data_IF_479879136944
#
_entry.id   IF_479879136944
#
_cell.length_a   1.000
_cell.length_b   1.000
_cell.length_c   1.000
_cell.angle_alpha   90.00
_cell.angle_beta   90.00
_cell.angle_gamma   90.00
#
_symmetry.space_group_name_H-M   'P 1'
#
loop_
_entity.id
_entity.type
_entity.pdbx_description
1 polymer ?
#
# COMPACT_ATOMS: atom_id res chain seq x y z
N UNK A 1 15.43 6.28 -11.32
CA UNK A 1 14.34 7.03 -11.87
C UNK A 1 13.39 6.60 -10.71
N UNK A 2 12.63 5.59 -10.64
CA UNK A 2 11.44 5.23 -9.41
C UNK A 2 11.60 5.74 -8.43
N UNK A 3 12.66 5.99 -7.28
CA UNK A 3 12.42 6.68 -6.33
C UNK A 3 12.24 7.98 -6.52
N UNK A 4 12.61 9.17 -7.48
CA UNK A 4 12.69 9.78 -7.88
C UNK A 4 11.06 10.34 -8.34
N UNK A 5 10.36 8.85 -9.16
CA UNK A 5 8.86 9.42 -9.52
C UNK A 5 8.05 9.46 -8.39
N UNK A 6 8.35 8.34 -7.32
CA UNK A 6 7.70 7.99 -5.88
C UNK A 6 7.38 9.32 -5.12
N UNK A 7 8.93 9.67 -4.95
CA UNK A 7 8.75 11.07 -4.22
C UNK A 7 8.03 11.99 -4.76
N UNK A 8 8.20 12.03 -6.05
CA UNK A 8 7.56 13.67 -7.05
C UNK A 8 6.05 13.10 -6.88
N UNK A 9 5.18 12.10 -7.06
CA UNK A 9 4.32 11.81 -6.59
C UNK A 9 3.46 12.36 -5.52
N UNK A 10 4.63 11.81 -4.39
CA UNK A 10 4.28 11.92 -3.16
C UNK A 10 4.11 13.50 -3.13
N UNK A 11 5.18 14.13 -3.41
CA UNK A 11 5.25 15.77 -3.02
C UNK A 11 4.21 16.61 -3.56
N UNK A 12 4.19 16.41 -5.01
CA UNK A 12 2.69 16.54 -5.69
C UNK A 12 1.07 16.33 -4.62
N UNK A 13 0.99 15.42 -4.02
CA UNK A 13 -0.19 15.03 -3.78
C UNK A 13 0.15 16.09 -2.32
N UNK A 14 1.03 15.96 -1.57
CA UNK A 14 1.16 16.82 -0.21
C UNK A 14 1.04 18.40 -0.13
N UNK A 15 1.40 18.76 -1.89
CA UNK A 15 1.63 20.43 -1.92
C UNK A 15 -0.17 20.46 -2.74
N UNK A 16 -0.80 19.90 -2.85
CA UNK A 16 -2.11 20.15 -3.65
C UNK A 16 -2.74 19.77 -2.20
N UNK A 17 -2.93 19.17 -1.09
CA UNK A 17 -3.51 19.52 0.19
C UNK A 17 -3.23 21.07 0.62
N UNK A 18 -2.08 20.84 0.91
CA UNK A 18 -1.11 22.42 1.73
C UNK A 18 -2.37 23.66 0.72
N UNK A 19 -2.28 23.81 -0.17
CA UNK A 19 -2.72 24.68 -1.58
C UNK A 19 -4.95 24.84 -1.39
N UNK A 20 -5.08 23.39 -0.68
CA UNK A 20 -6.64 23.63 -0.21
C UNK A 20 -6.25 23.95 0.79
N UNK A 21 -6.01 23.88 1.55
CA UNK A 21 -5.86 24.72 3.19
C UNK A 21 -5.57 26.52 2.88
N UNK A 22 -4.87 26.68 2.06
CA UNK A 22 -4.58 27.45 1.48
C UNK A 22 -5.82 28.80 0.94
N UNK A 23 -6.28 27.97 0.09
CA UNK A 23 -7.97 28.13 -0.63
C UNK A 23 -8.94 28.36 0.56
N UNK A 24 -8.94 27.13 1.69
CA UNK A 24 -9.84 27.85 2.69
C UNK A 24 -9.94 28.89 3.32
N UNK A 25 -8.59 29.49 3.41
CA UNK A 25 -8.25 31.03 4.30
C UNK A 25 -8.00 31.62 3.66
N UNK A 26 -8.25 31.99 2.11
CA UNK A 26 -8.19 32.88 1.03
C UNK A 26 -9.75 32.70 1.06
N UNK A 27 -10.46 32.13 1.01
CA UNK A 27 -11.95 32.47 0.86
C UNK A 27 -12.76 32.66 1.59
N UNK A 28 -11.95 33.67 3.05
CA UNK A 28 -12.74 33.88 4.40
C UNK A 28 -13.96 33.48 4.93
N UNK A 29 -14.17 32.03 4.49
CA UNK A 29 -15.02 31.26 5.01
C UNK A 29 -16.65 31.21 4.22
N UNK A 30 -16.59 31.67 2.83
CA UNK A 30 -17.61 31.82 2.10
C UNK A 30 -17.13 31.67 0.64
N UNK A 31 -18.14 30.38 -0.15
CA UNK A 31 -18.06 30.88 -1.66
C UNK A 31 -17.61 29.36 -1.89
N UNK A 32 -17.37 29.36 -3.26
CA UNK A 32 -16.62 28.23 -3.97
C UNK A 32 -15.34 27.73 -3.63
N UNK A 33 -14.45 28.88 -3.50
CA UNK A 33 -13.32 28.50 -3.35
C UNK A 33 -13.13 27.85 -1.67
N UNK A 34 -13.90 27.94 -0.68
CA UNK A 34 -13.89 27.11 0.40
C UNK A 34 -14.39 25.73 0.04
N UNK A 35 -15.50 25.26 -0.79
CA UNK A 35 -16.52 23.64 -1.13
C UNK A 35 -14.84 23.53 -2.02
N UNK A 36 -14.29 24.29 -2.67
CA UNK A 36 -13.06 23.31 -3.48
C UNK A 36 -11.95 22.83 -2.60
N UNK A 37 -11.44 23.66 -1.61
CA UNK A 37 -10.42 23.78 -0.70
C UNK A 37 -10.96 22.62 0.09
N UNK A 38 -11.89 22.47 1.17
CA UNK A 38 -12.68 21.71 1.79
C UNK A 38 -12.19 20.22 0.89
N UNK A 39 -12.79 20.28 -0.48
CA UNK A 39 -12.78 18.91 -0.94
C UNK A 39 -11.36 18.29 -1.20
N UNK A 40 -10.60 19.35 -1.54
CA UNK A 40 -8.82 18.81 -2.04
C UNK A 40 -8.30 18.21 -0.19
N UNK A 41 -8.94 18.81 0.63
CA UNK A 41 -8.23 18.81 1.85
C UNK A 41 -8.96 17.40 2.38
N UNK A 42 -10.43 16.90 1.87
CA UNK A 42 -10.66 15.81 2.68
C UNK A 42 -10.56 14.72 1.74
N UNK A 43 -10.26 14.72 0.25
CA UNK A 43 -9.49 13.83 -0.79
C UNK A 43 -8.43 13.27 -0.21
N UNK A 44 -7.04 14.07 0.43
CA UNK A 44 -5.65 13.49 0.45
C UNK A 44 -5.83 12.63 1.54
N UNK A 45 -6.48 12.42 2.76
CA UNK A 45 -6.97 11.05 3.42
C UNK A 45 -7.63 9.97 3.02
N UNK A 46 -8.10 9.97 1.84
CA UNK A 46 -9.07 9.24 0.93
C UNK A 46 -7.45 8.45 -0.23
N UNK A 47 -6.90 9.38 -0.33
CA UNK A 47 -5.90 8.84 -1.41
C UNK A 47 -4.66 8.31 -1.19
N UNK A 48 -4.69 8.63 0.75
CA UNK A 48 -3.18 7.70 1.18
C UNK A 48 -3.68 6.48 1.33
N UNK A 49 -5.41 6.36 1.88
CA UNK A 49 -5.72 5.33 2.32
C UNK A 49 -5.81 4.18 1.65
N UNK A 50 -6.11 4.82 0.16
CA UNK A 50 -5.93 3.49 -1.09
C UNK A 50 -4.88 2.96 -1.24
N UNK A 51 -4.07 4.51 -1.20
CA UNK A 51 -2.37 3.77 -1.84
C UNK A 51 -1.78 2.78 -0.84
N UNK A 52 -2.10 2.78 0.29
CA UNK A 52 -2.07 1.68 1.41
C UNK A 52 -2.31 0.44 1.10
N UNK A 53 -3.38 0.66 0.57
CA UNK A 53 -4.26 -0.83 -0.06
C UNK A 53 -3.54 -1.06 -1.26
N UNK A 54 -3.31 -0.55 -1.99
CA UNK A 54 -2.81 -0.73 -3.02
C UNK A 54 -1.83 -1.54 -3.47
N UNK A 55 -0.63 -0.77 -2.34
CA UNK A 55 0.72 -1.01 -2.29
C UNK A 55 0.39 -2.65 -1.52
N UNK A 56 -0.19 -2.70 -0.31
CA UNK A 56 -0.12 -3.65 0.02
C UNK A 56 -0.60 -5.14 -0.85
N UNK A 57 -1.26 -5.04 -1.80
CA UNK A 57 -1.29 -5.75 -2.93
C UNK A 57 -0.86 -5.95 -3.89
N UNK A 58 0.43 -5.09 -4.47
CA UNK A 58 0.93 -5.23 -5.13
C UNK A 58 2.22 -5.37 -4.18
N UNK A 59 2.72 -5.10 -2.96
CA UNK A 59 3.87 -6.13 -2.59
C UNK A 59 3.36 -7.73 -2.34
N UNK A 60 2.41 -8.04 -1.89
CA UNK A 60 1.64 -9.66 -1.96
C UNK A 60 1.95 -10.40 -3.83
N UNK A 61 1.63 -9.25 -4.78
CA UNK A 61 1.57 -10.38 -5.76
C UNK A 61 3.24 -10.16 -5.93
N UNK A 62 3.77 -8.69 -6.17
CA UNK A 62 5.21 -9.02 -6.43
C UNK A 62 6.10 -10.11 -5.51
N UNK A 63 6.02 -9.89 -4.20
CA UNK A 63 6.87 -11.46 -3.45
C UNK A 63 6.17 -12.45 -3.64
N UNK A 64 4.81 -12.74 -4.22
CA UNK A 64 4.27 -13.84 -4.35
C UNK A 64 4.84 -14.40 -5.89
N UNK A 65 5.26 -13.73 -6.61
CA UNK A 65 5.61 -13.83 -8.15
C UNK A 65 6.94 -14.22 -7.86
N UNK A 66 7.61 -13.77 -7.20
CA UNK A 66 9.37 -13.88 -6.66
C UNK A 66 9.40 -15.10 -6.39
N UNK A 67 8.28 -15.42 -5.30
CA UNK A 67 8.60 -16.66 -4.86
C UNK A 67 8.31 -18.53 -5.71
N UNK A 68 7.13 -18.19 -6.87
CA UNK A 68 6.62 -18.98 -7.45
C UNK A 68 7.55 -18.85 -8.66
N UNK A 69 8.53 -18.30 -9.13
CA UNK A 69 9.25 -18.35 -9.83
C UNK A 69 10.57 -18.62 -9.57
N UNK A 70 11.25 -18.73 -7.88
CA UNK A 70 12.40 -19.56 -7.16
C UNK A 70 12.21 -20.18 -7.39
N UNK A 71 10.38 -21.26 -6.80
CA UNK A 71 10.70 -22.38 -6.37
C UNK A 71 10.03 -23.40 -7.45
N UNK A 72 10.64 -24.23 -8.08
CA UNK A 72 10.10 -24.88 -9.24
C UNK A 72 8.74 -25.74 -8.69
N UNK A 73 9.37 -26.13 -7.33
CA UNK A 73 7.75 -27.28 -6.87
C UNK A 73 6.37 -26.72 -6.81
N UNK A 74 6.48 -25.07 -6.55
CA UNK A 74 5.34 -24.16 -6.56
C UNK A 74 5.19 -24.08 -8.36
N UNK A 75 5.88 -24.30 -9.01
CA UNK A 75 5.75 -24.44 -10.30
C UNK A 75 4.95 -25.39 -11.20
N UNK A 76 5.36 -26.09 -10.75
CA UNK A 76 4.35 -27.21 -11.10
C UNK A 76 3.03 -27.28 -10.36
N UNK A 77 2.85 -27.54 -9.44
CA UNK A 77 1.50 -27.60 -8.59
C UNK A 77 0.91 -26.64 -8.96
N UNK A 78 1.03 -25.39 -9.06
CA UNK A 78 -0.11 -24.21 -9.56
C UNK A 78 0.07 -23.99 -11.31
N UNK A 79 0.52 -24.54 -11.62
CA UNK A 79 1.08 -24.14 -13.51
C UNK A 79 -0.13 -24.24 -13.89
N UNK A 80 -1.29 -25.00 -13.34
CA UNK A 80 -3.05 -24.85 -14.23
C UNK A 80 -3.65 -23.21 -13.59
N UNK A 81 -3.04 -22.40 -13.03
CA UNK A 81 -3.56 -21.50 -12.47
C UNK A 81 -3.24 -20.13 -13.42
N UNK A 82 -3.99 -18.88 -13.18
CA UNK A 82 -4.01 -17.77 -14.03
C UNK A 82 -2.48 -16.73 -13.07
N UNK A 83 -1.53 -16.81 -13.48
CA UNK A 83 -0.49 -16.25 -12.90
C UNK A 83 -0.34 -15.19 -11.80
N UNK A 84 -1.51 -14.24 -12.45
CA UNK A 84 -1.80 -13.11 -11.15
C UNK A 84 -2.40 -13.79 -9.84
N UNK A 85 -3.55 -14.91 -10.09
CA UNK A 85 -3.95 -15.65 -8.85
C UNK A 85 -3.17 -16.45 -8.09
N UNK A 86 -2.67 -17.26 -8.96
CA UNK A 86 -1.37 -18.20 -8.48
C UNK A 86 -0.41 -17.36 -7.18
N UNK A 87 0.16 -15.89 -7.93
CA UNK A 87 1.33 -15.07 -7.01
C UNK A 87 0.32 -14.89 -5.89
N UNK A 88 -0.18 -14.00 -5.92
CA UNK A 88 -1.53 -13.42 -4.97
C UNK A 88 -1.87 -14.49 -3.93
N UNK A 89 -1.70 -15.14 -3.92
CA UNK A 89 -2.13 -16.62 -2.99
C UNK A 89 -0.81 -16.77 -2.42
N UNK A 90 0.06 -17.20 -3.10
CA UNK A 90 1.69 -17.63 -2.67
C UNK A 90 1.85 -16.47 -1.71
N UNK A 91 1.61 -15.66 -1.99
CA UNK A 91 2.02 -13.87 -1.57
C UNK A 91 1.17 -14.13 -0.20
N UNK A 92 0.12 -14.07 -0.21
CA UNK A 92 -0.77 -14.30 0.91
C UNK A 92 -0.38 -15.41 1.84
N UNK A 93 -0.69 -16.64 1.12
CA UNK A 93 -0.33 -17.97 2.02
C UNK A 93 1.74 -17.37 3.13
N UNK A 94 2.61 -17.39 2.54
CA UNK A 94 3.94 -17.53 3.07
C UNK A 94 3.80 -16.25 3.69
N UNK A 95 2.97 -14.80 3.56
CA UNK A 95 2.79 -14.05 3.99
C UNK A 95 2.66 -14.13 5.93
N UNK A 96 1.07 -14.77 5.70
CA UNK A 96 0.55 -15.28 6.72
C UNK A 96 1.60 -16.31 7.57
N UNK A 97 2.04 -17.29 6.84
CA UNK A 97 3.39 -18.13 7.78
C UNK A 97 3.98 -17.91 8.33
N UNK A 98 4.82 -16.38 7.84
CA UNK A 98 5.77 -15.94 7.64
C UNK A 98 5.14 -14.91 9.39
N UNK A 99 4.13 -14.28 9.15
CA UNK A 99 3.45 -13.57 10.68
C UNK A 99 3.17 -14.46 11.75
N UNK A 100 2.75 -15.50 11.52
CA UNK A 100 2.72 -16.95 12.71
C UNK A 100 3.52 -17.04 13.29
N UNK A 101 4.88 -17.77 12.19
CA UNK A 101 6.38 -18.09 12.68
C UNK A 101 7.16 -16.66 13.42
N UNK A 102 6.61 -15.71 13.23
CA UNK A 102 7.62 -14.22 13.98
C UNK A 102 6.70 -13.83 15.11
N UNK A 103 5.22 -14.53 15.00
CA UNK A 103 4.37 -13.81 16.35
C UNK A 103 4.70 -15.49 17.24
N UNK A 104 4.66 -16.91 17.00
CA UNK A 104 5.42 -17.62 17.81
C UNK A 104 6.67 -17.34 18.20
N UNK A 105 7.84 -16.96 18.03
CA UNK A 105 8.63 -16.72 18.21
C UNK A 105 8.76 -15.41 19.13
N UNK A 106 8.16 -14.47 19.34
CA UNK A 106 8.30 -13.58 19.63
C UNK A 106 7.59 -13.81 21.65
N UNK A 107 6.67 -14.71 21.34
CA UNK A 107 6.10 -15.09 22.31
C UNK A 107 6.66 -15.78 23.07
N UNK A 108 7.43 -17.46 22.43
CA UNK A 108 8.40 -17.67 22.60
C UNK A 108 9.75 -17.09 23.75
N UNK A 109 10.38 -16.17 23.45
CA UNK A 109 11.04 -15.46 23.90
C UNK A 109 10.86 -14.08 24.79
N UNK A 110 9.62 -14.00 24.21
CA UNK A 110 9.25 -12.90 25.78
C UNK A 110 8.70 -13.69 26.88
N UNK A 111 8.62 -14.59 26.85
CA UNK A 111 8.33 -15.47 27.95
C UNK A 111 9.49 -15.41 28.74
N UNK A 112 10.73 -15.55 28.58
CA UNK A 112 11.99 -16.06 29.16
C UNK A 112 12.84 -14.47 29.23
N UNK A 113 12.31 -13.36 29.72
CA UNK A 113 12.29 -11.75 30.42
C UNK A 113 11.56 -10.83 30.92
#
# INVERSE_FOLDING_TARGET
>A
IATIGVYGIVALIVRMDDFGLRLIQLGNGKGILKALGNFLVQALPKVIKSLSVIGTLALLLVSGGIFVHNLEFLHHVLESWPGMLRDFVVGLVVGFVAVFVVKAFKVVFKSKG
#
